data_IF_882366979754
#
_entry.id   IF_882366979754
#
_cell.length_a   1.000
_cell.length_b   1.000
_cell.length_c   1.000
_cell.angle_alpha   90.00
_cell.angle_beta   90.00
_cell.angle_gamma   90.00
#
_symmetry.space_group_name_H-M   'P 1'
#
loop_
_entity.id
_entity.type
_entity.pdbx_description
1 polymer ?
#
# COMPACT_ATOMS: atom_id res chain seq x y z
N UNK A 1 -26.37 24.17 20.00
CA UNK A 1 -25.26 24.31 21.34
C UNK A 1 -24.28 24.54 20.80
N UNK A 2 -23.59 25.21 21.26
CA UNK A 2 -22.06 25.20 20.72
C UNK A 2 -20.93 24.43 21.48
N UNK A 3 -20.75 23.58 20.21
CA UNK A 3 -19.35 22.70 19.91
C UNK A 3 -18.63 23.27 21.34
N UNK A 4 -18.30 22.73 22.31
CA UNK A 4 -17.26 23.25 23.19
C UNK A 4 -15.55 22.37 22.41
N UNK A 5 -14.79 23.63 22.01
CA UNK A 5 -13.83 23.01 21.44
C UNK A 5 -13.05 22.00 22.45
N UNK A 6 -13.50 20.70 22.71
CA UNK A 6 -12.50 19.90 23.28
C UNK A 6 -10.83 20.17 23.68
N UNK A 7 -10.50 21.63 23.12
CA UNK A 7 -8.82 21.56 23.09
C UNK A 7 -8.41 22.88 24.05
N UNK A 8 -9.74 23.14 24.77
CA UNK A 8 -9.19 24.06 26.24
C UNK A 8 -9.67 23.42 27.43
N UNK A 9 -9.46 22.36 27.60
CA UNK A 9 -9.30 21.16 28.81
C UNK A 9 -8.10 20.70 28.90
N UNK A 10 -6.98 20.79 28.38
CA UNK A 10 -5.85 19.99 28.01
C UNK A 10 -4.70 20.70 29.04
N UNK A 11 -5.07 21.16 30.04
CA UNK A 11 -3.98 21.81 30.99
C UNK A 11 -2.58 21.31 31.47
N UNK A 12 -2.79 19.53 31.25
CA UNK A 12 -1.62 18.89 31.63
C UNK A 12 -0.63 18.94 30.58
N UNK A 13 0.34 19.52 30.92
CA UNK A 13 1.66 20.10 29.87
C UNK A 13 2.30 18.29 29.90
N UNK A 14 2.38 18.02 28.20
CA UNK A 14 3.00 16.41 28.50
C UNK A 14 4.78 16.38 29.04
N UNK A 15 4.91 15.68 29.95
CA UNK A 15 6.50 15.71 30.08
C UNK A 15 7.26 16.49 29.02
N UNK A 16 8.53 17.10 28.91
CA UNK A 16 9.47 17.62 28.22
C UNK A 16 9.47 16.24 27.11
N UNK A 17 9.88 15.15 27.27
CA UNK A 17 10.03 13.59 26.22
C UNK A 17 9.37 13.84 25.76
N UNK A 18 8.14 13.74 25.94
CA UNK A 18 6.64 13.37 24.91
C UNK A 18 6.45 14.29 24.07
N UNK A 19 6.99 16.14 24.86
CA UNK A 19 6.95 16.81 23.65
C UNK A 19 7.93 17.22 22.64
N UNK A 20 9.64 16.36 23.00
CA UNK A 20 10.53 16.21 22.08
C UNK A 20 9.86 15.24 21.35
N UNK A 21 9.55 14.32 21.18
CA UNK A 21 8.82 12.80 20.27
C UNK A 21 8.01 13.34 19.38
N UNK A 22 7.12 13.94 19.62
CA UNK A 22 6.29 14.88 18.84
C UNK A 22 6.82 15.60 18.13
N UNK A 23 8.09 16.31 18.51
CA UNK A 23 8.59 17.05 17.32
C UNK A 23 9.16 16.33 16.36
N UNK A 24 9.96 15.26 16.45
CA UNK A 24 10.70 14.21 15.95
C UNK A 24 10.16 13.68 14.89
N UNK A 25 8.81 13.09 15.64
CA UNK A 25 7.84 12.59 14.76
C UNK A 25 7.09 13.39 13.66
N UNK A 26 7.13 14.89 13.66
CA UNK A 26 6.58 15.50 13.34
C UNK A 26 7.37 16.12 11.84
N UNK A 27 8.51 16.22 12.55
CA UNK A 27 10.05 16.43 11.58
C UNK A 27 9.99 15.07 11.15
N UNK A 28 10.27 14.25 10.89
CA UNK A 28 9.99 12.71 10.04
C UNK A 28 8.73 13.02 9.28
N UNK A 29 7.89 13.56 9.63
CA UNK A 29 6.63 13.20 9.20
C UNK A 29 6.76 14.43 7.39
N UNK A 30 7.39 15.81 8.02
CA UNK A 30 7.64 16.58 6.65
C UNK A 30 9.06 15.91 5.72
N UNK A 31 9.88 15.41 6.35
CA UNK A 31 10.81 14.58 5.45
C UNK A 31 10.31 13.89 4.44
N UNK A 32 9.37 12.74 4.75
CA UNK A 32 8.63 11.59 4.10
C UNK A 32 7.95 12.28 3.15
N UNK A 33 6.70 13.46 3.23
CA UNK A 33 6.13 13.85 2.65
C UNK A 33 7.18 14.69 1.66
N UNK A 34 7.77 15.61 1.57
CA UNK A 34 8.88 15.76 0.80
C UNK A 34 9.00 15.04 -0.09
N UNK A 35 10.04 13.55 0.97
CA UNK A 35 10.94 12.65 -0.08
C UNK A 35 9.78 12.20 -0.92
N UNK A 36 8.66 12.09 -0.76
CA UNK A 36 6.99 11.73 -1.97
C UNK A 36 7.12 12.16 -2.74
N UNK A 37 6.70 14.05 -2.52
CA UNK A 37 7.00 14.68 -3.27
C UNK A 37 7.93 15.08 -4.51
N UNK A 38 8.94 14.79 -3.98
CA UNK A 38 10.58 14.95 -5.46
C UNK A 38 10.37 13.65 -5.55
N UNK A 39 10.22 12.16 -5.30
CA UNK A 39 9.71 11.29 -6.09
C UNK A 39 8.69 10.96 -7.14
N UNK A 40 7.16 11.46 -7.03
CA UNK A 40 6.46 11.91 -7.88
C UNK A 40 6.59 12.93 -8.58
N UNK A 41 7.23 13.89 -8.29
CA UNK A 41 8.18 15.13 -9.26
C UNK A 41 8.88 14.35 -10.27
N UNK A 42 9.39 13.93 -9.81
CA UNK A 42 10.36 12.99 -10.80
C UNK A 42 10.19 11.86 -11.91
N UNK A 43 8.93 11.52 -11.10
CA UNK A 43 8.20 10.30 -12.24
C UNK A 43 7.01 10.94 -13.66
N UNK A 44 6.88 12.19 -12.95
CA UNK A 44 5.85 12.95 -13.86
C UNK A 44 7.09 13.74 -14.83
N UNK A 45 8.08 14.22 -14.77
CA UNK A 45 8.75 15.49 -15.20
C UNK A 45 9.95 14.94 -15.83
N UNK A 46 10.81 13.96 -15.54
CA UNK A 46 11.55 13.39 -15.27
C UNK A 46 11.22 12.13 -16.61
N UNK A 47 11.40 11.66 -18.14
CA UNK A 47 11.62 10.34 -17.88
C UNK A 47 12.26 9.37 -17.25
N UNK A 48 12.33 9.43 -16.27
CA UNK A 48 12.52 8.47 -14.95
C UNK A 48 11.96 6.96 -14.50
N UNK A 49 12.58 6.17 -15.11
CA UNK A 49 11.37 4.87 -15.34
C UNK A 49 11.34 4.61 -14.07
N UNK A 50 12.37 4.88 -12.87
CA UNK A 50 12.13 4.25 -11.31
C UNK A 50 12.20 5.46 -10.30
N UNK A 51 11.52 6.72 -11.10
CA UNK A 51 11.52 8.06 -9.75
C UNK A 51 12.85 8.48 -9.60
N UNK A 52 13.54 8.52 -9.78
CA UNK A 52 15.29 8.55 -9.57
C UNK A 52 15.92 7.66 -8.88
N UNK A 53 15.40 6.34 -8.88
CA UNK A 53 16.26 5.19 -8.08
C UNK A 53 16.59 4.36 -9.56
N UNK A 54 16.68 4.75 -10.50
CA UNK A 54 17.77 4.32 -11.57
C UNK A 54 19.13 5.02 -12.02
N UNK A 55 19.70 5.60 -11.24
CA UNK A 55 21.17 5.91 -10.69
C UNK A 55 22.10 5.07 -11.28
N UNK A 56 22.31 5.22 -12.42
CA UNK A 56 23.02 4.36 -13.66
C UNK A 56 24.33 4.48 -13.01
N UNK A 57 24.95 5.07 -12.19
CA UNK A 57 26.42 5.21 -11.53
C UNK A 57 26.33 4.60 -9.97
N UNK A 58 25.15 4.28 -9.72
CA UNK A 58 24.71 3.63 -8.43
C UNK A 58 25.15 2.04 -8.69
N UNK A 59 24.28 1.83 -9.91
CA UNK A 59 24.06 0.02 -9.65
C UNK A 59 24.61 -0.36 -10.82
N UNK A 60 25.20 0.39 -11.85
CA UNK A 60 26.18 -0.33 -13.33
C UNK A 60 27.64 -0.98 -13.04
N UNK A 61 28.16 -0.38 -11.70
CA UNK A 61 29.02 -1.23 -11.59
C UNK A 61 29.46 -2.00 -9.84
N UNK A 62 28.07 -3.05 -10.16
CA UNK A 62 28.14 -4.41 -9.01
C UNK A 62 28.88 -5.16 -8.73
N UNK A 63 29.90 -4.92 -9.07
CA UNK A 63 31.03 -5.77 -8.82
C UNK A 63 32.24 -5.66 -7.81
N UNK A 64 32.10 -4.69 -7.35
CA UNK A 64 32.89 -4.34 -5.89
C UNK A 64 31.83 -4.36 -5.12
N UNK A 65 32.17 -4.87 -3.64
CA UNK A 65 31.65 -4.46 -2.27
C UNK A 65 30.97 -4.01 -2.14
N UNK A 66 32.45 -2.99 -1.93
CA UNK A 66 32.07 -1.27 -1.70
C UNK A 66 30.65 -0.42 -2.48
N UNK A 67 30.52 -1.22 -3.78
CA UNK A 67 29.71 -0.25 -4.34
C UNK A 67 28.71 -1.32 -4.02
N UNK A 68 27.91 -2.30 -3.26
CA UNK A 68 27.09 -3.14 -2.98
C UNK A 68 26.80 -2.40 -1.79
N UNK A 69 28.05 -1.86 -0.56
CA UNK A 69 27.84 -1.19 0.48
C UNK A 69 27.00 -0.11 0.36
N UNK A 70 27.35 0.91 -1.03
CA UNK A 70 26.83 2.50 -1.15
C UNK A 70 25.13 2.14 -2.04
N UNK A 71 25.05 1.16 -2.33
CA UNK A 71 23.72 0.83 -3.16
C UNK A 71 22.72 0.31 -1.52
N UNK A 72 23.33 0.18 -0.65
CA UNK A 72 22.72 -0.70 0.75
C UNK A 72 22.48 0.73 1.62
N UNK A 73 23.64 1.69 1.30
CA UNK A 73 23.30 2.78 2.25
C UNK A 73 22.47 3.90 1.85
N UNK A 74 22.10 3.77 0.06
CA UNK A 74 21.58 4.72 -0.64
C UNK A 74 19.77 4.02 -0.23
N UNK A 75 19.82 2.90 -0.05
CA UNK A 75 18.37 2.43 0.06
C UNK A 75 17.96 2.58 1.45
N UNK A 76 19.19 2.27 2.49
CA UNK A 76 18.84 2.96 3.75
C UNK A 76 17.99 4.30 4.07
N UNK A 77 19.11 5.35 3.69
CA UNK A 77 18.80 6.53 3.53
C UNK A 77 17.66 7.30 2.66
N UNK A 78 16.88 6.44 2.08
CA UNK A 78 15.61 6.96 1.20
C UNK A 78 14.56 5.82 1.85
N UNK A 79 14.68 4.63 3.41
CA UNK A 79 13.33 4.02 3.21
C UNK A 79 13.56 4.18 4.69
N UNK A 80 14.59 4.27 5.40
CA UNK A 80 14.40 4.16 6.81
C UNK A 80 14.01 4.95 7.65
N UNK A 81 13.93 7.04 7.15
CA UNK A 81 13.07 7.84 7.82
C UNK A 81 11.66 7.20 7.07
N UNK A 82 11.13 6.32 6.64
CA UNK A 82 9.85 5.83 6.50
C UNK A 82 9.37 4.96 7.62
N UNK A 83 10.08 3.78 7.92
CA UNK A 83 10.20 2.98 9.68
C UNK A 83 10.22 3.63 10.30
N UNK A 84 10.90 4.75 10.41
CA UNK A 84 11.26 5.66 11.47
C UNK A 84 10.32 6.43 12.06
N UNK A 85 9.49 7.10 10.85
CA UNK A 85 7.93 7.72 10.91
C UNK A 85 6.89 6.95 11.60
N UNK A 86 7.08 5.83 11.12
CA UNK A 86 5.89 4.81 11.47
C UNK A 86 6.17 4.28 13.43
N UNK A 87 7.47 3.84 13.64
CA UNK A 87 7.57 3.50 14.60
C UNK A 87 7.94 4.50 15.87
N UNK A 88 8.21 5.97 15.32
CA UNK A 88 7.87 6.89 16.45
C UNK A 88 6.47 7.43 16.61
N UNK A 89 5.73 7.06 15.92
CA UNK A 89 4.29 6.93 16.27
C UNK A 89 3.81 6.50 17.22
N UNK A 90 4.30 5.24 17.97
CA UNK A 90 4.01 4.82 18.87
C UNK A 90 4.90 5.22 20.00
N UNK A 91 5.67 5.80 20.47
CA UNK A 91 6.06 6.67 21.55
C UNK A 91 4.75 7.87 22.63
N UNK A 92 3.68 7.98 21.99
CA UNK A 92 2.80 8.96 22.30
C UNK A 92 1.83 8.08 22.53
N UNK A 93 1.01 8.55 23.41
CA UNK A 93 -0.40 7.71 23.69
C UNK A 93 -1.62 8.61 23.44
N UNK A 94 -2.55 7.57 22.43
CA UNK A 94 -3.64 7.60 21.82
C UNK A 94 -4.69 7.39 22.70
N UNK A 95 -5.98 8.69 22.46
CA UNK A 95 -7.31 7.97 23.06
C UNK A 95 -7.77 6.73 22.33
N UNK A 96 -7.97 5.89 23.26
CA UNK A 96 -8.80 4.37 22.98
C UNK A 96 -9.90 4.69 22.37
N UNK A 97 -10.83 5.07 23.05
CA UNK A 97 -12.51 6.10 22.21
C UNK A 97 -12.61 6.44 20.55
N UNK A 98 -13.49 5.66 20.09
CA UNK A 98 -13.95 5.28 18.92
C UNK A 98 -13.95 6.79 18.29
N UNK A 99 -13.63 7.43 17.11
CA UNK A 99 -14.10 8.62 16.26
C UNK A 99 -15.58 8.66 16.58
N UNK A 100 -16.44 9.64 16.91
CA UNK A 100 -18.05 9.71 16.95
C UNK A 100 -18.44 9.10 15.87
N UNK A 101 -17.75 9.48 14.68
CA UNK A 101 -18.22 9.02 12.94
C UNK A 101 -18.41 7.28 13.02
N UNK A 102 -17.71 6.62 13.89
CA UNK A 102 -17.74 5.04 13.85
C UNK A 102 -16.16 4.77 13.14
N UNK A 103 -15.68 5.64 13.19
CA UNK A 103 -13.94 5.57 12.01
C UNK A 103 -13.02 4.06 13.11
N UNK A 104 -12.51 3.52 12.42
CA UNK A 104 -11.23 3.02 13.43
C UNK A 104 -10.81 3.41 14.38
N UNK A 105 -10.54 2.01 15.43
CA UNK A 105 -9.69 2.70 16.70
C UNK A 105 -8.30 3.22 16.50
N UNK A 106 -7.78 4.12 16.89
CA UNK A 106 -6.25 4.36 16.22
C UNK A 106 -5.34 3.69 17.10
N UNK A 107 -5.31 2.98 18.02
CA UNK A 107 -4.15 2.22 18.43
C UNK A 107 -4.22 0.75 17.54
N UNK A 108 -5.34 0.30 17.08
CA UNK A 108 -5.48 -0.55 16.16
C UNK A 108 -4.94 -0.48 15.35
N UNK A 109 -5.27 0.84 14.01
CA UNK A 109 -4.65 1.35 12.88
C UNK A 109 -3.38 1.56 12.59
N UNK A 110 -2.90 1.89 14.35
CA UNK A 110 -1.02 1.91 14.43
C UNK A 110 -0.63 0.72 14.07
N UNK A 111 -0.76 -0.11 14.59
CA UNK A 111 -0.22 -1.33 14.16
C UNK A 111 -0.44 -2.44 13.03
N UNK A 112 -1.86 -1.92 12.21
CA UNK A 112 -1.99 -2.60 11.25
C UNK A 112 -1.39 -1.71 9.95
N UNK A 113 -1.38 -0.43 10.06
CA UNK A 113 -0.32 0.85 9.35
C UNK A 113 1.37 0.42 9.75
N UNK A 114 1.71 -0.43 10.84
CA UNK A 114 3.06 -0.45 10.63
C UNK A 114 3.22 -2.06 9.96
N UNK A 115 2.47 -2.96 9.85
CA UNK A 115 2.46 -4.42 9.43
C UNK A 115 2.53 -3.93 7.99
N UNK A 116 1.72 -3.04 7.44
CA UNK A 116 1.46 -3.00 5.61
C UNK A 116 2.96 -1.83 5.42
N UNK A 117 3.44 -1.11 6.27
CA UNK A 117 4.37 -0.62 6.26
C UNK A 117 5.75 -1.42 6.04
N UNK A 118 5.63 -2.18 6.88
CA UNK A 118 6.94 -3.48 7.05
C UNK A 118 7.06 -4.24 5.86
N UNK A 119 5.41 -4.34 5.33
CA UNK A 119 5.47 -5.29 3.65
C UNK A 119 6.18 -4.36 2.43
N UNK A 120 5.47 -3.51 2.37
CA UNK A 120 6.27 -2.20 1.29
C UNK A 120 8.17 -2.35 2.02
N UNK A 121 8.27 -1.97 2.92
CA UNK A 121 9.80 -2.29 3.41
C UNK A 121 10.27 -3.03 2.76
N UNK A 122 9.76 -4.85 3.02
CA UNK A 122 10.65 -5.66 3.02
C UNK A 122 10.23 -6.23 1.42
N UNK A 123 9.29 -5.93 0.47
CA UNK A 123 8.65 -5.90 -0.86
C UNK A 123 9.80 -4.83 -1.96
N UNK A 124 10.32 -3.26 -1.11
CA UNK A 124 11.14 -2.82 -1.67
C UNK A 124 12.95 -3.65 -1.33
N UNK A 125 13.18 -4.35 -0.35
CA UNK A 125 13.87 -4.73 -0.17
C UNK A 125 14.38 -5.49 -1.16
N UNK A 126 13.10 -6.49 -1.54
CA UNK A 126 13.44 -7.46 -2.56
C UNK A 126 13.42 -7.05 -3.64
N UNK A 127 13.19 -5.89 -3.87
CA UNK A 127 13.02 -5.00 -5.70
C UNK A 127 14.62 -4.27 -5.88
N UNK A 128 15.12 -3.66 -4.65
CA UNK A 128 16.38 -3.10 -4.32
C UNK A 128 17.31 -4.74 -4.96
N UNK A 129 17.35 -5.93 -3.86
CA UNK A 129 18.53 -6.93 -4.35
C UNK A 129 17.89 -7.42 -5.87
N UNK A 130 16.92 -7.56 -6.63
CA UNK A 130 16.59 -8.01 -7.62
C UNK A 130 17.26 -6.85 -9.00
N UNK A 131 17.32 -5.60 -8.62
CA UNK A 131 17.77 -4.84 -9.17
C UNK A 131 19.51 -4.83 -8.98
N UNK A 132 20.18 -4.86 -8.05
CA UNK A 132 21.28 -5.12 -7.74
C UNK A 132 22.00 -6.31 -8.73
N UNK A 133 21.36 -7.29 -8.42
CA UNK A 133 21.41 -8.28 -8.81
C UNK A 133 21.35 -8.44 -10.88
N UNK A 134 20.69 -7.62 -11.55
CA UNK A 134 20.15 -7.58 -12.78
C UNK A 134 19.21 -8.58 -12.76
N UNK A 135 18.13 -9.06 -11.85
CA UNK A 135 17.48 -9.78 -11.99
C UNK A 135 15.90 -9.31 -12.91
N UNK A 136 15.31 -9.36 -13.51
CA UNK A 136 13.99 -8.66 -13.83
C UNK A 136 13.18 -10.02 -13.73
N UNK A 137 11.67 -9.53 -13.64
CA UNK A 137 10.98 -10.23 -13.20
C UNK A 137 10.54 -12.10 -14.11
N UNK A 138 11.05 -11.24 -15.63
CA UNK A 138 11.35 -11.83 -16.37
C UNK A 138 11.95 -13.36 -16.36
N UNK A 139 13.61 -12.92 -15.57
CA UNK A 139 14.50 -13.86 -15.36
C UNK A 139 13.59 -14.93 -14.61
N UNK A 140 14.36 -15.84 -13.76
CA UNK A 140 14.09 -17.00 -12.93
C UNK A 140 13.65 -16.24 -11.23
N UNK A 141 13.70 -15.41 -11.28
CA UNK A 141 13.26 -14.74 -9.66
C UNK A 141 12.37 -15.76 -9.35
N UNK A 142 12.06 -16.29 -8.32
CA UNK A 142 10.77 -16.46 -7.67
C UNK A 142 9.75 -16.07 -7.03
N UNK A 143 8.68 -16.17 -7.26
CA UNK A 143 7.68 -15.52 -6.49
C UNK A 143 7.75 -15.46 -4.86
N UNK A 144 8.03 -16.69 -4.70
CA UNK A 144 7.88 -17.01 -3.08
C UNK A 144 8.24 -15.92 -2.14
N UNK A 145 9.61 -15.20 -2.17
CA UNK A 145 9.79 -14.34 -1.33
C UNK A 145 8.93 -13.48 -1.09
N UNK A 146 7.88 -12.77 -2.13
CA UNK A 146 6.96 -11.60 -2.14
C UNK A 146 5.73 -12.64 -1.12
N UNK A 147 5.23 -13.61 -1.90
CA UNK A 147 4.30 -14.48 -1.34
C UNK A 147 4.69 -14.64 -0.07
N UNK A 148 5.53 -15.14 0.79
CA UNK A 148 6.21 -14.90 2.32
C UNK A 148 5.77 -13.48 3.06
N UNK A 149 5.96 -12.64 2.03
CA UNK A 149 6.09 -11.31 2.65
C UNK A 149 4.50 -10.81 2.84
N UNK A 150 3.75 -11.43 1.77
CA UNK A 150 2.08 -11.17 1.56
C UNK A 150 1.15 -12.08 2.74
N UNK A 151 1.80 -13.20 2.67
CA UNK A 151 1.30 -14.39 4.00
C UNK A 151 1.49 -13.30 5.02
N UNK A 152 2.41 -13.33 5.67
CA UNK A 152 3.00 -12.92 6.69
C UNK A 152 2.23 -11.55 7.42
N UNK A 153 2.59 -10.57 6.58
CA UNK A 153 1.02 -9.61 6.48
C UNK A 153 -0.32 -9.79 6.72
N UNK A 154 -0.80 -10.54 6.32
CA UNK A 154 -2.17 -10.96 6.14
C UNK A 154 -2.65 -11.65 7.49
N UNK A 155 -1.24 -12.42 8.15
CA UNK A 155 -1.32 -13.03 9.48
C UNK A 155 -0.84 -12.08 10.71
N UNK A 156 -0.07 -10.92 10.63
CA UNK A 156 -0.26 -9.96 11.56
C UNK A 156 -1.05 -9.48 11.22
N UNK A 157 -1.99 -8.96 10.10
CA UNK A 157 -3.25 -7.74 10.53
C UNK A 157 -4.00 -8.50 10.85
N UNK A 158 -4.04 -10.10 11.02
CA UNK A 158 -5.83 -10.64 11.34
C UNK A 158 -5.25 -11.12 13.38
N UNK A 159 -4.08 -11.14 13.56
CA UNK A 159 -3.39 -11.18 14.99
C UNK A 159 -3.95 -9.94 15.48
N UNK A 160 -3.88 -8.84 14.52
CA UNK A 160 -3.85 -7.06 15.51
C UNK A 160 -5.57 -7.18 15.70
N UNK A 161 -6.33 -7.56 14.55
CA UNK A 161 -7.85 -7.81 14.76
C UNK A 161 -8.30 -8.51 15.67
N UNK A 162 -7.81 -9.44 15.70
CA UNK A 162 -8.23 -10.47 16.78
C UNK A 162 -8.06 -10.24 18.22
N UNK A 163 -7.20 -9.52 18.85
CA UNK A 163 -6.21 -8.48 19.64
C UNK A 163 -7.31 -7.75 20.38
N UNK A 164 -8.03 -6.59 19.30
CA UNK A 164 -8.91 -5.54 19.64
C UNK A 164 -9.65 -6.25 19.77
N UNK A 165 -10.36 -7.04 19.11
CA UNK A 165 -11.84 -7.83 19.32
C UNK A 165 -12.12 -8.63 20.51
N UNK A 166 -11.00 -9.00 20.63
CA UNK A 166 -11.34 -9.80 22.21
C UNK A 166 -11.31 -9.21 23.72
N UNK A 167 -11.31 -7.77 23.33
CA UNK A 167 -10.97 -6.88 24.42
C UNK A 167 -12.37 -6.24 24.86
N UNK A 168 -13.50 -6.33 25.54
CA UNK A 168 -14.61 -5.99 25.79
C UNK A 168 -15.05 -4.48 25.96
N UNK A 169 -13.71 -3.64 26.30
CA UNK A 169 -13.53 -2.11 26.60
C UNK A 169 -13.25 -1.51 24.45
N UNK A 170 -12.78 -2.41 23.85
CA UNK A 170 -11.97 -1.84 22.99
C UNK A 170 -12.65 -2.31 21.48
N UNK A 171 -13.76 -1.77 21.16
CA UNK A 171 -15.20 -1.80 19.72
C UNK A 171 -14.06 -2.33 18.49
N UNK A 172 -13.77 -3.74 17.99
CA UNK A 172 -13.19 -3.74 16.85
C UNK A 172 -13.35 -2.75 15.86
N UNK A 173 -12.64 -2.05 15.23
CA UNK A 173 -12.85 -1.47 14.17
C UNK A 173 -13.32 -2.39 12.76
N UNK A 174 -14.42 -1.61 11.98
CA UNK A 174 -15.09 -2.69 10.44
C UNK A 174 -13.88 -2.48 9.50
N UNK A 175 -14.33 -3.29 8.24
CA UNK A 175 -13.16 -3.34 7.22
C UNK A 175 -13.68 -1.93 6.64
N UNK A 176 -13.41 -1.64 5.29
CA UNK A 176 -13.60 -0.20 4.55
C UNK A 176 -14.71 -0.61 3.99
N UNK A 177 -15.75 -1.59 3.93
CA UNK A 177 -17.27 -1.73 3.87
C UNK A 177 -17.65 -0.89 4.66
N UNK A 178 -17.17 -1.10 6.39
CA UNK A 178 -18.27 -0.95 7.05
C UNK A 178 -17.90 1.19 7.38
N UNK A 179 -17.13 1.42 6.55
CA UNK A 179 -16.95 3.08 6.52
C UNK A 179 -18.38 3.88 5.97
N UNK A 180 -18.30 5.05 6.56
CA UNK A 180 -19.47 5.86 6.33
C UNK A 180 -19.32 6.48 4.98
N UNK A 181 -19.00 5.89 3.80
CA UNK A 181 -18.69 6.31 2.67
C UNK A 181 -19.86 6.09 1.65
N UNK A 182 -20.22 6.61 0.36
CA UNK A 182 -20.84 6.26 -0.69
C UNK A 182 -20.30 4.77 -0.83
N UNK A 183 -20.92 4.04 -1.09
CA UNK A 183 -21.37 2.16 -1.32
C UNK A 183 -20.39 1.97 -2.71
N UNK A 184 -20.39 2.78 -4.12
CA UNK A 184 -19.09 2.48 -5.06
C UNK A 184 -17.79 3.06 -4.72
N UNK A 185 -17.31 4.07 -3.34
CA UNK A 185 -16.51 4.38 -3.44
C UNK A 185 -15.73 3.34 -2.21
N UNK A 186 -16.65 2.76 -1.26
CA UNK A 186 -16.17 1.92 -0.20
C UNK A 186 -15.94 0.48 -1.21
N UNK A 187 -16.76 0.18 -1.77
CA UNK A 187 -16.42 -0.63 -3.07
C UNK A 187 -15.11 -0.50 -4.20
N UNK A 188 -14.64 0.54 -4.23
CA UNK A 188 -13.92 0.73 -5.08
C UNK A 188 -12.53 0.86 -4.51
N UNK A 189 -12.62 1.41 -3.44
CA UNK A 189 -11.21 1.28 -2.81
C UNK A 189 -11.24 -0.20 -1.76
N UNK A 190 -12.71 -0.84 -1.94
CA UNK A 190 -12.02 -2.90 -1.55
C UNK A 190 -11.59 -3.51 -2.69
N UNK A 191 -12.36 -3.07 -3.57
CA UNK A 191 -11.25 -3.98 -4.95
C UNK A 191 -9.81 -3.53 -5.28
N UNK A 192 -9.62 -2.61 -4.82
CA UNK A 192 -7.84 -2.07 -5.07
C UNK A 192 -7.03 -2.77 -4.55
N UNK A 193 -7.44 -3.29 -3.18
CA UNK A 193 -6.70 -4.15 -2.53
C UNK A 193 -6.05 -5.16 -2.70
N UNK A 194 -6.90 -6.09 -3.86
CA UNK A 194 -6.93 -6.97 -4.39
C UNK A 194 -6.33 -6.55 -5.55
N UNK A 195 -6.21 -5.43 -6.45
CA UNK A 195 -4.83 -5.26 -7.27
C UNK A 195 -4.33 -4.90 -6.87
N UNK A 196 -3.68 -4.17 -5.21
CA UNK A 196 -2.67 -4.10 -4.73
C UNK A 196 -2.11 -5.50 -4.20
N UNK A 197 -2.49 -5.87 -4.02
CA UNK A 197 -2.01 -7.31 -3.15
C UNK A 197 -1.65 -8.57 -4.75
N UNK A 198 -2.19 -8.47 -5.66
CA UNK A 198 -1.73 -9.31 -6.83
C UNK A 198 -0.36 -8.65 -7.21
N UNK A 199 -0.82 -7.20 -7.00
CA UNK A 199 0.62 -6.07 -8.27
C UNK A 199 1.91 -6.66 -6.42
N UNK A 200 1.83 -6.85 -5.44
CA UNK A 200 2.50 -7.32 -4.86
C UNK A 200 3.22 -9.01 -4.35
N UNK A 201 2.48 -9.61 -5.07
CA UNK A 201 2.91 -10.65 -5.65
C UNK A 201 4.01 -10.77 -6.98
N UNK A 202 3.45 -9.62 -7.81
CA UNK A 202 4.05 -9.34 -8.84
C UNK A 202 5.54 -8.58 -8.80
N UNK A 203 5.65 -8.38 -7.91
CA UNK A 203 6.54 -7.36 -7.54
C UNK A 203 8.29 -7.01 -8.45
N UNK A 204 8.38 -5.89 -8.83
CA UNK A 204 9.12 -6.03 -9.77
C UNK A 204 10.43 -5.63 -9.50
N UNK A 205 11.52 -5.37 -9.89
CA UNK A 205 12.70 -4.92 -9.67
C UNK A 205 12.60 -2.86 -9.14
N UNK A 206 11.58 -2.59 -9.65
CA UNK A 206 11.35 -1.21 -9.44
C UNK A 206 10.80 -1.05 -8.18
N UNK A 207 11.55 0.21 -7.17
CA UNK A 207 11.76 0.27 -6.57
C UNK A 207 10.28 1.87 -6.10
N UNK A 208 10.36 2.41 -7.02
CA UNK A 208 8.88 3.29 -7.34
C UNK A 208 7.64 2.63 -7.42
N UNK A 209 7.24 1.14 -7.47
CA UNK A 209 5.67 0.88 -6.94
C UNK A 209 6.08 0.80 -5.41
N UNK A 210 6.69 0.25 -5.02
CA UNK A 210 7.32 0.05 -3.42
C UNK A 210 6.64 1.48 -2.89
N UNK A 211 7.60 2.81 -2.95
CA UNK A 211 7.42 3.65 -2.82
C UNK A 211 6.06 4.65 -2.90
N UNK A 212 5.35 3.51 -4.01
CA UNK A 212 3.86 4.49 -4.27
C UNK A 212 3.05 3.76 -3.18
N UNK A 213 3.35 2.27 -3.07
CA UNK A 213 2.33 1.56 -1.72
C UNK A 213 2.73 2.02 -0.34
N UNK A 214 3.98 2.28 0.03
CA UNK A 214 4.17 3.38 0.57
C UNK A 214 3.30 4.38 1.39
N UNK A 215 3.39 5.35 0.13
CA UNK A 215 2.47 6.54 0.12
C UNK A 215 1.14 6.19 0.48
N UNK A 216 0.40 5.55 -0.22
CA UNK A 216 -1.01 5.01 0.04
C UNK A 216 -0.90 4.40 1.25
N UNK A 217 0.16 4.33 2.01
CA UNK A 217 -0.26 3.11 3.24
C UNK A 217 -0.25 4.91 4.34
N UNK A 218 1.20 5.43 4.56
CA UNK A 218 1.76 6.36 5.21
C UNK A 218 0.29 8.00 5.39
N UNK A 219 0.59 8.04 3.96
CA UNK A 219 -1.01 9.22 3.80
C UNK A 219 -1.79 9.53 4.37
N UNK A 220 -2.48 8.08 3.99
CA UNK A 220 -3.54 7.20 4.51
C UNK A 220 -3.49 7.64 6.31
N UNK A 221 -2.15 7.14 6.92
CA UNK A 221 -2.46 7.57 8.39
C UNK A 221 -2.31 9.06 8.80
N UNK A 222 -1.64 9.23 7.94
CA UNK A 222 -1.56 10.96 7.98
C UNK A 222 -3.02 11.89 7.54
N UNK A 223 -4.04 11.23 6.92
CA UNK A 223 -5.35 11.78 6.34
C UNK A 223 -6.25 11.51 8.01
N UNK A 224 -5.93 10.17 8.45
CA UNK A 224 -6.33 10.39 9.63
C UNK A 224 -6.14 11.14 10.64
N UNK A 225 -4.97 11.77 11.26
CA UNK A 225 -4.21 12.14 11.94
C UNK A 225 -4.93 13.55 11.80
N UNK A 226 -5.26 14.27 10.75
CA UNK A 226 -5.77 15.47 10.29
C UNK A 226 -7.38 15.37 10.78
N UNK A 227 -7.86 14.19 10.33
CA UNK A 227 -9.32 13.95 10.34
C UNK A 227 -9.10 14.13 12.16
N UNK A 228 -8.69 13.50 12.88
CA UNK A 228 -8.54 13.59 14.27
C UNK A 228 -8.28 14.82 14.78
N UNK A 229 -7.79 15.32 14.60
CA UNK A 229 -7.50 16.91 14.93
C UNK A 229 -8.48 18.22 14.40
N UNK A 230 -9.65 17.52 13.62
CA UNK A 230 -10.72 18.33 13.21
C UNK A 230 -9.92 19.30 12.24
N UNK A 231 -8.62 18.96 11.31
CA UNK A 231 -8.62 19.43 10.04
C UNK A 231 -8.93 19.18 8.63
N UNK A 232 -9.60 18.28 8.70
CA UNK A 232 -10.11 17.79 7.78
C UNK A 232 -11.45 17.05 7.88
N UNK A 233 -12.46 17.24 7.47
CA UNK A 233 -14.05 16.54 7.34
C UNK A 233 -13.58 14.96 6.90
N UNK A 234 -14.73 14.19 7.15
CA UNK A 234 -15.00 12.70 6.57
C UNK A 234 -14.65 12.70 5.13
N UNK A 235 -15.15 13.82 4.74
CA UNK A 235 -15.44 13.61 3.06
C UNK A 235 -14.27 13.95 2.02
N UNK A 236 -13.03 15.07 3.07
CA UNK A 236 -11.87 15.19 2.28
C UNK A 236 -11.05 14.40 2.97
N UNK A 237 -11.25 13.97 3.98
CA UNK A 237 -10.64 12.60 3.88
C UNK A 237 -10.54 11.46 2.70
N UNK A 238 -12.19 10.45 2.48
CA UNK A 238 -12.38 9.68 1.68
C UNK A 238 -11.46 10.47 -0.01
N UNK A 239 -11.55 11.52 -0.12
CA UNK A 239 -11.05 12.33 -1.35
C UNK A 239 -9.79 12.01 -1.30
N UNK A 240 -9.25 12.51 -0.37
CA UNK A 240 -7.51 12.92 -0.18
C UNK A 240 -7.25 11.24 -0.09
N UNK A 241 -7.69 10.17 0.52
CA UNK A 241 -7.64 8.94 0.25
C UNK A 241 -7.45 8.06 -0.97
N UNK A 242 -9.14 8.59 -1.69
CA UNK A 242 -8.90 8.30 -3.80
C UNK A 242 -7.88 8.39 -4.50
N UNK A 243 -7.73 9.98 -3.95
CA UNK A 243 -6.59 10.89 -4.75
C UNK A 243 -4.89 10.79 -4.70
N UNK A 244 -4.70 9.82 -3.38
CA UNK A 244 -3.34 8.73 -3.36
C UNK A 244 -3.24 7.46 -3.86
N UNK A 245 -4.52 6.69 -3.52
CA UNK A 245 -4.64 5.23 -4.29
C UNK A 245 -4.41 5.88 -5.61
N UNK A 246 -5.57 6.71 -6.30
CA UNK A 246 -5.07 7.05 -7.84
C UNK A 246 -3.73 7.24 -8.39
N UNK A 247 -2.88 7.92 -7.37
CA UNK A 247 -1.44 8.23 -7.52
C UNK A 247 -0.72 6.92 -7.51
N UNK A 248 -0.94 6.37 -6.45
CA UNK A 248 -0.13 4.79 -6.63
C UNK A 248 -0.89 3.80 -7.53
N UNK A 249 -1.98 3.74 -7.91
CA UNK A 249 -2.37 3.32 -9.38
C UNK A 249 -1.75 3.80 -10.39
N UNK A 250 -1.54 4.96 -10.97
CA UNK A 250 -1.02 4.91 -12.04
C UNK A 250 0.69 4.81 -11.88
N UNK A 251 1.35 5.04 -10.99
CA UNK A 251 2.55 4.07 -11.11
C UNK A 251 2.62 2.74 -10.90
N UNK A 252 1.66 1.76 -10.77
CA UNK A 252 1.38 0.64 -11.17
C UNK A 252 1.46 -0.04 -12.63
N UNK A 253 0.54 1.36 -13.00
CA UNK A 253 0.31 0.93 -14.53
C UNK A 253 1.30 0.92 -15.54
N UNK A 254 1.73 2.12 -14.70
CA UNK A 254 3.38 2.70 -15.44
C UNK A 254 3.91 0.84 -15.80
N UNK A 255 4.50 0.56 -14.34
CA UNK A 255 5.23 -0.82 -14.21
C UNK A 255 4.82 -2.01 -14.79
N UNK A 256 3.71 -2.50 -15.03
CA UNK A 256 2.79 -3.30 -15.61
C UNK A 256 2.45 -3.56 -16.95
N UNK A 257 2.50 -1.97 -17.36
CA UNK A 257 2.31 -2.09 -18.78
C UNK A 257 3.80 -2.07 -19.52
N UNK A 258 4.68 -1.40 -19.29
CA UNK A 258 6.20 -1.36 -19.44
C UNK A 258 6.51 -3.32 -19.63
N UNK A 259 6.06 -4.20 -18.56
CA UNK A 259 6.27 -5.64 -18.31
C UNK A 259 5.35 -6.19 -19.04
N UNK A 260 4.06 -5.91 -20.12
CA UNK A 260 3.24 -6.83 -20.80
C UNK A 260 2.22 -7.75 -19.75
N UNK A 261 2.04 -7.11 -18.25
CA UNK A 261 1.59 -8.12 -17.31
C UNK A 261 0.20 -7.07 -17.06
N UNK A 262 0.02 -5.88 -17.58
CA UNK A 262 -1.12 -4.92 -17.22
C UNK A 262 -2.80 -5.95 -16.87
N UNK A 263 -2.67 -6.26 -18.91
CA UNK A 263 -4.22 -7.31 -18.60
C UNK A 263 -4.39 -8.72 -17.82
N UNK A 264 -2.89 -9.43 -17.30
CA UNK A 264 -3.18 -10.30 -16.65
C UNK A 264 -3.68 -9.93 -15.39
N UNK A 265 -2.73 -9.30 -14.78
CA UNK A 265 -2.63 -8.68 -13.62
C UNK A 265 -3.95 -8.23 -12.92
N UNK A 266 -4.94 -7.28 -13.80
CA UNK A 266 -6.00 -6.80 -13.98
C UNK A 266 -7.01 -8.20 -13.70
N UNK A 267 -6.95 -8.69 -14.50
CA UNK A 267 -7.87 -9.98 -14.34
C UNK A 267 -8.01 -10.32 -13.22
N UNK A 268 -6.80 -11.01 -12.95
CA UNK A 268 -6.02 -11.48 -11.79
C UNK A 268 -7.03 -11.07 -10.52
N UNK A 269 -6.85 -9.71 -10.15
CA UNK A 269 -7.57 -8.96 -9.56
C UNK A 269 -8.72 -8.82 -9.28
N UNK A 270 -9.35 -8.57 -10.77
CA UNK A 270 -10.76 -8.63 -10.65
C UNK A 270 -11.11 -9.93 -9.98
N UNK A 271 -10.81 -11.30 -10.28
CA UNK A 271 -10.90 -12.83 -10.08
C UNK A 271 -10.95 -13.12 -8.13
N UNK A 272 -9.69 -12.47 -7.50
CA UNK A 272 -9.52 -12.25 -6.35
C UNK A 272 -10.28 -11.79 -6.02
N UNK A 273 -11.20 -10.76 -6.41
CA UNK A 273 -11.69 -9.53 -5.93
C UNK A 273 -13.30 -10.30 -6.00
N UNK A 274 -13.91 -10.67 -6.94
CA UNK A 274 -15.12 -11.27 -7.15
C UNK A 274 -15.07 -12.53 -6.13
N UNK A 275 -14.02 -13.36 -6.11
CA UNK A 275 -13.72 -15.11 -5.34
C UNK A 275 -14.06 -14.66 -3.90
N UNK A 276 -13.22 -13.14 -3.40
CA UNK A 276 -13.07 -13.47 -1.77
C UNK A 276 -15.02 -12.23 -1.75
N UNK A 277 -15.35 -11.34 -2.58
CA UNK A 277 -15.90 -10.40 -1.78
C UNK A 277 -17.79 -11.04 -2.24
N UNK A 278 -17.77 -11.98 -3.50
CA UNK A 278 -19.44 -12.12 -3.40
C UNK A 278 -19.18 -14.27 -3.38
N UNK A 279 -18.42 -14.68 -3.70
CA UNK A 279 -18.22 -16.14 -3.08
C UNK A 279 -17.42 -16.48 -1.80
N UNK A 280 -17.19 -15.43 -1.12
CA UNK A 280 -17.42 -15.32 0.37
C UNK A 280 -15.73 -16.82 0.74
N UNK A 281 -14.95 -16.85 -0.02
CA UNK A 281 -13.73 -17.89 -0.35
C UNK A 281 -13.01 -17.14 0.75
N UNK A 282 -12.50 -18.36 1.52
CA UNK A 282 -11.42 -17.56 2.51
C UNK A 282 -10.56 -17.00 1.64
N UNK A 283 -9.91 -16.22 2.51
CA UNK A 283 -8.98 -14.94 1.84
C UNK A 283 -7.34 -15.86 1.71
N UNK A 284 -7.02 -17.10 2.98
CA UNK A 284 -5.63 -17.50 3.33
C UNK A 284 -6.19 -18.82 1.83
N UNK A 285 -6.78 -19.37 1.37
CA UNK A 285 -7.11 -20.15 -0.11
C UNK A 285 -6.92 -19.40 -0.77
N UNK A 286 -7.88 -18.26 -1.40
CA UNK A 286 -7.73 -17.43 -2.51
C UNK A 286 -6.44 -16.74 -2.69
N UNK A 287 -5.37 -16.63 -1.77
CA UNK A 287 -4.07 -15.94 -1.83
C UNK A 287 -3.02 -17.38 -2.24
N UNK A 288 -3.04 -18.32 -1.15
CA UNK A 288 -2.69 -19.67 -1.75
C UNK A 288 -2.42 -20.10 -3.25
N UNK A 289 -3.99 -20.21 -3.54
CA UNK A 289 -4.23 -20.40 -4.94
C UNK A 289 -3.51 -19.76 -5.85
N UNK A 290 -4.19 -18.00 -5.56
CA UNK A 290 -3.15 -17.33 -6.71
C UNK A 290 -1.80 -17.42 -6.60
N UNK A 291 -0.56 -17.93 -5.64
CA UNK A 291 0.49 -18.09 -5.52
C UNK A 291 0.55 -19.20 -6.34
N UNK A 292 -0.18 -20.58 -6.27
CA UNK A 292 0.41 -21.27 -7.18
C UNK A 292 0.25 -21.61 -8.34
N UNK A 293 -1.02 -20.76 -9.09
CA UNK A 293 -1.09 -20.56 -10.68
C UNK A 293 0.23 -19.78 -10.97
N UNK A 294 0.45 -18.43 -10.03
CA UNK A 294 1.43 -17.13 -10.53
C UNK A 294 2.87 -18.64 -10.81
N UNK A 295 3.01 -19.46 -10.02
CA UNK A 295 4.51 -19.93 -9.64
C UNK A 295 4.49 -21.14 -11.27
N UNK A 296 3.12 -21.65 -11.30
CA UNK A 296 3.29 -22.61 -12.93
C UNK A 296 3.18 -21.90 -13.94
N UNK A 297 2.19 -20.78 -14.11
CA UNK A 297 2.30 -19.86 -15.04
C UNK A 297 4.01 -19.35 -15.50
N UNK A 298 4.46 -18.70 -13.71
CA UNK A 298 5.89 -18.18 -14.67
C UNK A 298 6.69 -19.30 -14.78
N UNK A 299 6.73 -20.61 -14.48
CA UNK A 299 7.43 -21.95 -15.05
C UNK A 299 7.23 -22.21 -16.38
N UNK A 300 5.92 -21.55 -17.06
CA UNK A 300 5.78 -21.59 -18.52
C UNK A 300 5.93 -20.23 -19.20
N UNK A 301 7.70 -18.88 -18.99
CA UNK A 301 7.09 -17.52 -19.70
C UNK A 301 6.50 -17.24 -20.89
N UNK A 302 6.33 -18.89 -21.66
CA UNK A 302 5.50 -18.08 -23.07
C UNK A 302 4.15 -17.97 -22.67
N UNK A 303 3.27 -18.12 -21.44
CA UNK A 303 2.16 -17.53 -21.35
C UNK A 303 1.89 -16.48 -20.42
N UNK A 304 3.49 -15.97 -19.96
CA UNK A 304 3.59 -14.94 -18.90
C UNK A 304 4.15 -14.19 -19.16
N UNK A 305 3.09 -13.70 -20.30
CA UNK A 305 3.02 -12.17 -21.33
C UNK A 305 1.58 -11.86 -21.68
N UNK A 306 1.27 -10.61 -21.75
CA UNK A 306 -0.28 -9.97 -22.27
C UNK A 306 0.01 -10.31 -23.61
N UNK A 307 0.93 -10.79 -24.18
CA UNK A 307 1.58 -10.71 -26.20
C UNK A 307 1.00 -12.23 -26.32
N UNK A 308 0.77 -13.19 -25.63
CA UNK A 308 0.90 -14.32 -25.72
C UNK A 308 -0.87 -14.99 -24.97
N UNK A 309 -1.22 -14.40 -23.96
CA UNK A 309 -2.55 -14.67 -23.24
C UNK A 309 -3.76 -14.22 -23.99
N UNK A 310 -3.65 -12.81 -24.34
CA UNK A 310 -5.22 -12.81 -25.37
C UNK A 310 -4.60 -12.00 -26.74
N UNK A 311 -5.84 -12.55 -27.27
CA UNK A 311 -5.90 -11.49 -29.09
C UNK A 311 -6.35 -10.29 -28.52
N UNK A 312 -6.12 -9.30 -29.43
CA UNK A 312 -6.34 -7.65 -29.14
C UNK A 312 -7.46 -8.00 -28.91
N UNK A 313 -8.46 -8.43 -29.61
CA UNK A 313 -9.52 -8.28 -29.37
C UNK A 313 -10.31 -8.40 -27.89
N UNK A 314 -9.62 -9.78 -27.24
CA UNK A 314 -9.76 -10.01 -26.09
C UNK A 314 -9.19 -8.89 -25.00
N UNK A 315 -8.08 -8.37 -25.30
CA UNK A 315 -7.59 -7.16 -24.52
C UNK A 315 -8.36 -6.04 -24.04
N UNK A 316 -9.17 -5.68 -25.37
CA UNK A 316 -10.08 -4.41 -25.34
C UNK A 316 -11.18 -5.14 -24.51
N UNK A 317 -11.64 -6.20 -24.77
CA UNK A 317 -12.97 -6.98 -23.98
C UNK A 317 -12.41 -7.01 -21.97
N UNK A 318 -11.58 -7.44 -22.01
CA UNK A 318 -11.30 -7.38 -20.44
C UNK A 318 -10.87 -6.06 -20.05
N UNK A 319 -10.21 -4.83 -20.86
CA UNK A 319 -10.01 -3.92 -20.39
C UNK A 319 -11.54 -2.62 -20.25
N UNK A 320 -12.04 -3.28 -20.78
CA UNK A 320 -13.70 -2.98 -21.21
C UNK A 320 -14.24 -3.26 -19.80
N UNK A 321 -14.79 -4.56 -19.47
CA UNK A 321 -15.08 -5.50 -19.24
C UNK A 321 -14.93 -5.19 -16.99
N UNK A 322 -13.28 -5.24 -17.04
CA UNK A 322 -12.80 -4.74 -15.64
C UNK A 322 -12.92 -3.33 -15.25
N UNK A 323 -13.11 -2.15 -16.39
CA UNK A 323 -13.85 -0.79 -15.77
C UNK A 323 -15.33 -1.21 -15.45
N UNK A 324 -15.87 -1.55 -16.40
CA UNK A 324 -17.27 -1.60 -16.49
C UNK A 324 -17.82 -2.62 -14.99
N UNK A 325 -16.91 -3.31 -14.77
CA UNK A 325 -17.43 -4.11 -13.05
C UNK A 325 -16.83 -3.26 -11.94
N UNK A 326 -15.85 -2.54 -12.17
CA UNK A 326 -15.40 -1.61 -11.16
C UNK A 326 -16.60 -0.76 -11.27
N UNK A 327 -17.13 -0.20 -12.45
CA UNK A 327 -18.14 1.03 -12.51
C UNK A 327 -19.22 0.34 -12.04
N UNK A 328 -20.23 -1.00 -12.72
CA UNK A 328 -21.18 -1.67 -12.08
C UNK A 328 -21.74 -2.07 -10.73
N UNK A 329 -19.90 -2.63 -9.99
CA UNK A 329 -20.13 -2.76 -8.48
C UNK A 329 -20.61 -1.24 -7.78
N UNK A 330 -20.19 -0.88 -8.44
CA UNK A 330 -19.98 0.99 -8.14
C UNK A 330 -21.71 1.10 -8.15
N UNK A 331 -22.31 1.15 -9.02
CA UNK A 331 -23.85 1.30 -9.48
C UNK A 331 -24.77 0.42 -8.65
N UNK A 332 -24.51 -0.64 -8.86
CA UNK A 332 -25.86 -1.88 -8.08
C UNK A 332 -25.77 -1.47 -6.31
N UNK A 333 -24.42 -0.93 -5.72
CA UNK A 333 -24.43 -0.83 -4.51
C UNK A 333 -24.90 0.44 -3.99
N UNK A 334 -25.57 1.22 -5.04
CA UNK A 334 -26.62 2.74 -5.31
C UNK A 334 -27.65 2.96 -4.76
N UNK A 335 -28.31 1.27 -4.97
CA UNK A 335 -29.86 0.70 -4.97
C UNK A 335 -29.50 0.17 -3.34
#
# INVERSE_FOLDING_TARGET
MPQQTLLTKQTNLSPPSEALLHRVHALLGVFVLLHLCYRYTRFFKSNDDDMGFDDKDLFLASNSQEMQLNSLLYFGKCFLPHLSLQLSGFGFRLPTKRHPDGNRIWPQYRYEALVFCLRCLFLAFLAWKRKVNKQTLDSSCSIMPAAIVVGCTMISADLIGRHYRSQPSLQSSNTIRGLSAPKWATSLMSTAQFHATVHCLLTSDRLSVQIAALNVVQTSAFGMALRRKQFISQREGVILYGFVLGLGMLVIFDDLTKRSLFHFATILGNITAITRMYLGVNKYVLWTLTVVVLSLLKQNTSLFSDSTLLSLELKVWITITSWLFLFGVCFEATG
#
